data_IF_329625106394
#
_entry.id   IF_329625106394
#
_cell.length_a   1.000
_cell.length_b   1.000
_cell.length_c   1.000
_cell.angle_alpha   90.00
_cell.angle_beta   90.00
_cell.angle_gamma   90.00
#
_symmetry.space_group_name_H-M   'P 1'
#
loop_
_entity.id
_entity.type
_entity.pdbx_description
1 polymer ?
#
# COMPACT_ATOMS: atom_id res chain seq x y z
N UNK A 1 -27.96 -12.85 0.10
CA UNK A 1 -29.23 -12.31 -0.85
C UNK A 1 -28.79 -13.99 -1.84
N UNK A 2 -29.44 -14.76 -2.32
CA UNK A 2 -29.56 -15.47 -3.03
C UNK A 2 -28.42 -15.30 -4.36
N UNK A 3 -27.61 -16.20 -4.67
CA UNK A 3 -26.52 -16.02 -5.84
C UNK A 3 -27.31 -16.82 -6.88
N UNK A 4 -28.21 -15.54 -8.06
CA UNK A 4 -28.49 -15.38 -9.07
C UNK A 4 -27.20 -15.64 -10.16
N UNK A 5 -27.12 -16.48 -11.02
CA UNK A 5 -26.15 -16.20 -11.45
C UNK A 5 -26.80 -15.26 -13.05
N UNK A 6 -26.18 -15.12 -13.74
CA UNK A 6 -26.23 -14.30 -14.81
C UNK A 6 -25.25 -14.35 -15.97
N UNK A 7 -25.55 -14.20 -17.48
CA UNK A 7 -24.65 -14.04 -18.27
C UNK A 7 -24.59 -12.71 -18.53
N UNK A 8 -23.50 -12.20 -18.95
CA UNK A 8 -22.61 -10.89 -19.57
C UNK A 8 -22.19 -11.08 -20.32
N UNK A 9 -22.35 -9.94 -21.73
CA UNK A 9 -21.94 -10.10 -23.06
C UNK A 9 -20.72 -9.27 -22.90
N UNK A 10 -19.61 -9.47 -23.19
CA UNK A 10 -18.55 -8.88 -22.95
C UNK A 10 -17.79 -8.90 -24.84
N UNK A 11 -17.05 -7.82 -25.20
CA UNK A 11 -15.90 -8.33 -26.18
C UNK A 11 -15.03 -9.11 -26.05
N UNK A 12 -14.63 -10.07 -27.26
CA UNK A 12 -13.70 -11.12 -27.04
C UNK A 12 -12.90 -11.26 -26.76
N UNK A 13 -12.44 -9.87 -27.43
CA UNK A 13 -10.83 -9.74 -27.57
C UNK A 13 -10.04 -9.46 -25.81
N UNK A 14 -10.92 -8.64 -25.49
CA UNK A 14 -11.31 -7.93 -23.60
C UNK A 14 -11.45 -9.40 -22.63
N UNK A 15 -12.31 -10.46 -23.17
CA UNK A 15 -12.82 -11.26 -22.28
C UNK A 15 -11.21 -12.10 -22.35
N UNK A 16 -10.73 -12.22 -23.26
CA UNK A 16 -9.22 -13.44 -23.64
C UNK A 16 -8.15 -12.90 -23.22
N UNK A 17 -7.95 -11.16 -23.14
CA UNK A 17 -7.05 -10.69 -21.98
C UNK A 17 -7.49 -10.71 -20.55
N UNK A 18 -8.26 -10.68 -20.04
CA UNK A 18 -8.45 -10.34 -18.60
C UNK A 18 -8.37 -12.12 -18.03
N UNK A 19 -8.65 -12.80 -18.91
CA UNK A 19 -8.68 -14.14 -18.74
C UNK A 19 -7.39 -14.75 -18.37
N UNK A 20 -6.32 -14.27 -20.05
CA UNK A 20 -4.97 -14.54 -19.48
C UNK A 20 -4.56 -14.04 -18.23
N UNK A 21 -4.21 -12.63 -17.34
CA UNK A 21 -4.27 -11.77 -16.54
C UNK A 21 -4.80 -12.83 -15.45
N UNK A 22 -5.82 -13.68 -15.44
CA UNK A 22 -6.28 -13.98 -14.30
C UNK A 22 -5.76 -15.41 -14.14
N UNK A 23 -5.24 -15.92 -15.09
CA UNK A 23 -4.44 -17.50 -14.94
C UNK A 23 -2.97 -17.28 -14.77
N UNK A 24 -2.20 -16.10 -15.01
CA UNK A 24 -0.95 -15.73 -14.65
C UNK A 24 -1.04 -15.35 -13.28
N UNK A 25 -2.31 -15.34 -12.78
CA UNK A 25 -2.03 -14.82 -10.92
C UNK A 25 -2.59 -16.14 -10.19
N UNK A 26 -3.01 -17.19 -11.08
CA UNK A 26 -3.51 -18.35 -10.15
C UNK A 26 -4.94 -18.45 -10.29
N UNK A 27 -5.48 -17.34 -11.02
CA UNK A 27 -7.40 -17.36 -10.74
C UNK A 27 -8.01 -17.42 -12.05
N UNK A 28 -9.29 -18.10 -11.33
CA UNK A 28 -9.88 -18.60 -12.67
C UNK A 28 -10.69 -17.33 -12.75
N UNK A 29 -11.34 -16.89 -14.37
CA UNK A 29 -12.05 -15.95 -15.12
C UNK A 29 -12.69 -14.93 -13.72
N UNK A 30 -13.77 -16.08 -13.74
CA UNK A 30 -15.09 -15.82 -12.33
C UNK A 30 -14.59 -15.14 -11.52
N UNK A 31 -13.59 -15.87 -10.99
CA UNK A 31 -13.17 -15.34 -9.44
C UNK A 31 -12.41 -13.72 -9.67
N UNK A 32 -11.91 -13.67 -10.56
CA UNK A 32 -11.09 -12.57 -10.97
C UNK A 32 -12.11 -11.39 -10.64
N UNK A 33 -12.79 -11.55 -12.06
CA UNK A 33 -14.28 -10.74 -12.37
C UNK A 33 -14.73 -10.57 -10.67
N UNK A 34 -15.65 -11.26 -10.32
CA UNK A 34 -15.96 -11.17 -8.70
C UNK A 34 -15.31 -10.11 -7.63
N UNK A 35 -13.87 -10.33 -7.24
CA UNK A 35 -13.45 -9.98 -6.81
C UNK A 35 -12.90 -8.22 -7.38
N UNK A 36 -12.76 -8.11 -8.88
CA UNK A 36 -12.49 -6.92 -9.39
C UNK A 36 -13.62 -6.12 -9.03
N UNK A 37 -14.85 -6.81 -9.21
CA UNK A 37 -16.75 -5.89 -9.22
C UNK A 37 -16.60 -5.29 -7.93
N UNK A 38 -15.89 -6.48 -6.96
CA UNK A 38 -16.50 -6.12 -5.44
C UNK A 38 -15.66 -4.95 -5.14
N UNK A 39 -14.24 -4.65 -5.73
CA UNK A 39 -13.68 -3.65 -5.42
C UNK A 39 -14.02 -1.84 -6.42
N UNK A 40 -14.60 -2.29 -7.45
CA UNK A 40 -15.30 -1.08 -7.71
C UNK A 40 -16.07 -0.71 -7.45
N UNK A 41 -17.31 -1.81 -6.63
CA UNK A 41 -18.37 -1.29 -5.77
C UNK A 41 -18.00 -0.78 -4.92
N UNK A 42 -16.78 -1.05 -3.95
CA UNK A 42 -16.37 -0.44 -2.57
C UNK A 42 -16.19 0.85 -2.73
N UNK A 43 -15.19 0.43 -4.03
CA UNK A 43 -14.29 2.54 -4.64
C UNK A 43 -15.93 3.20 -4.88
N UNK A 44 -17.02 3.05 -5.33
CA UNK A 44 -18.04 3.80 -5.63
C UNK A 44 -18.59 4.23 -4.77
N UNK A 45 -18.63 2.86 -3.71
CA UNK A 45 -19.61 3.68 -2.88
C UNK A 45 -18.65 4.39 -1.66
N UNK A 46 -17.49 4.27 -1.63
CA UNK A 46 -16.50 5.49 -1.11
C UNK A 46 -16.19 6.89 -2.00
N UNK A 47 -17.06 6.99 -2.90
CA UNK A 47 -17.10 8.32 -3.26
C UNK A 47 -16.55 8.46 -4.60
N UNK A 48 -15.40 6.99 -4.93
CA UNK A 48 -14.39 7.54 -6.36
C UNK A 48 -14.92 6.92 -7.11
N UNK A 49 -14.69 7.27 -8.18
CA UNK A 49 -15.43 6.91 -10.03
C UNK A 49 -14.09 6.06 -10.28
N UNK A 50 -14.51 4.66 -9.84
CA UNK A 50 -13.39 3.84 -10.33
C UNK A 50 -12.59 3.86 -11.21
N UNK A 51 -13.13 4.42 -12.33
CA UNK A 51 -12.30 4.14 -13.88
C UNK A 51 -10.95 5.07 -13.36
N UNK A 52 -12.12 6.19 -13.04
CA UNK A 52 -10.18 7.15 -13.00
C UNK A 52 -9.66 7.02 -11.89
N UNK A 53 -10.15 6.30 -10.69
CA UNK A 53 -9.33 6.05 -9.65
C UNK A 53 -8.12 4.72 -9.97
N UNK A 54 -8.64 3.55 -10.80
CA UNK A 54 -7.62 3.04 -11.76
C UNK A 54 -6.47 3.37 -12.71
N UNK A 55 -7.36 4.59 -13.67
CA UNK A 55 -6.30 5.60 -14.04
C UNK A 55 -4.85 6.03 -13.28
N UNK A 56 -5.34 6.86 -12.38
CA UNK A 56 -4.61 7.46 -11.16
C UNK A 56 -3.68 6.68 -10.81
N UNK A 57 -3.98 5.54 -10.55
CA UNK A 57 -3.18 4.19 -9.49
C UNK A 57 -2.25 3.64 -11.16
N UNK A 58 -2.47 3.91 -11.71
CA UNK A 58 -1.30 3.61 -12.84
C UNK A 58 -0.53 4.74 -13.67
N UNK A 59 -0.63 6.06 -12.99
CA UNK A 59 -0.41 6.94 -12.83
C UNK A 59 1.07 7.09 -11.74
N UNK A 60 0.08 6.79 -10.49
CA UNK A 60 1.06 6.47 -9.37
C UNK A 60 2.11 5.55 -9.31
N UNK A 61 1.99 4.55 -10.12
CA UNK A 61 2.87 3.18 -10.50
C UNK A 61 3.94 3.88 -11.31
N UNK A 62 3.63 4.65 -11.80
CA UNK A 62 4.91 5.39 -12.62
C UNK A 62 5.96 6.41 -11.88
N UNK A 63 5.34 7.53 -11.41
CA UNK A 63 5.59 7.62 -10.35
C UNK A 63 6.64 7.69 -9.84
N UNK A 64 5.99 6.34 -9.01
CA UNK A 64 6.49 5.39 -8.00
C UNK A 64 8.01 4.83 -8.28
N UNK A 65 8.26 4.44 -9.58
CA UNK A 65 9.38 4.53 -10.41
C UNK A 65 10.62 5.13 -10.89
N UNK A 66 10.07 6.76 -10.68
CA UNK A 66 10.62 7.77 -10.89
C UNK A 66 11.16 8.46 -9.68
N UNK A 67 10.79 7.42 -8.18
CA UNK A 67 11.30 8.14 -6.75
C UNK A 67 9.84 9.54 -6.00
N UNK A 68 9.04 9.21 -6.99
CA UNK A 68 7.62 9.96 -6.52
C UNK A 68 7.15 9.17 -5.17
N UNK A 69 6.44 9.80 -3.54
CA UNK A 69 5.94 8.92 -3.40
C UNK A 69 5.02 9.96 -2.25
N UNK A 70 4.35 9.38 -1.69
CA UNK A 70 3.31 10.13 -0.42
C UNK A 70 4.08 10.33 0.69
N UNK A 71 3.91 12.05 0.87
CA UNK A 71 4.52 12.02 2.31
C UNK A 71 3.43 12.94 2.67
N UNK A 72 3.50 13.47 4.11
CA UNK A 72 2.84 13.88 4.71
C UNK A 72 3.35 15.16 4.87
N UNK A 73 2.73 16.46 4.75
CA UNK A 73 2.90 17.79 3.89
C UNK A 73 3.73 18.46 5.26
N UNK A 74 3.60 17.87 6.38
CA UNK A 74 4.05 18.17 7.40
C UNK A 74 5.59 17.90 7.92
N UNK A 75 6.06 16.83 7.15
CA UNK A 75 7.41 16.29 7.27
C UNK A 75 7.88 17.23 6.09
N UNK A 76 7.49 18.05 4.93
CA UNK A 76 8.12 18.65 4.26
C UNK A 76 8.63 20.14 4.97
N UNK A 77 7.48 20.89 5.71
CA UNK A 77 7.16 21.67 6.57
C UNK A 77 7.82 22.01 7.21
N UNK A 78 7.78 20.98 8.34
CA UNK A 78 8.06 20.78 10.00
C UNK A 78 10.06 20.76 10.07
N UNK A 79 10.09 20.71 11.08
CA UNK A 79 11.42 19.69 11.55
C UNK A 79 12.04 18.49 10.92
N UNK A 80 13.09 19.09 10.11
CA UNK A 80 13.26 17.71 9.16
C UNK A 80 14.39 16.92 10.07
N UNK A 81 14.11 16.41 11.52
CA UNK A 81 14.53 15.28 12.13
C UNK A 81 14.18 13.63 12.20
N UNK A 82 14.82 12.95 12.42
CA UNK A 82 14.03 11.63 12.51
C UNK A 82 13.30 11.71 13.83
N UNK A 83 12.97 12.13 14.86
CA UNK A 83 12.13 11.95 16.20
C UNK A 83 10.86 12.65 15.44
N UNK A 84 10.89 14.20 15.02
CA UNK A 84 9.77 14.67 14.45
C UNK A 84 8.99 13.22 12.99
N UNK A 85 9.84 13.00 12.38
CA UNK A 85 9.41 12.53 11.65
C UNK A 85 8.64 10.70 11.91
N UNK A 86 9.18 10.09 13.00
CA UNK A 86 8.98 9.34 13.88
C UNK A 86 7.10 9.26 14.25
N UNK A 87 6.91 11.15 14.99
CA UNK A 87 6.30 11.38 15.87
C UNK A 87 5.10 11.56 14.73
N UNK A 88 5.36 12.15 13.98
CA UNK A 88 3.97 12.17 12.37
C UNK A 88 3.74 10.67 11.88
N UNK A 89 4.41 9.99 12.00
CA UNK A 89 4.16 8.73 11.47
C UNK A 89 3.75 7.93 12.84
N UNK A 90 3.49 8.19 13.95
CA UNK A 90 2.84 7.43 14.76
C UNK A 90 1.20 8.38 15.07
N UNK A 91 1.29 9.52 14.69
CA UNK A 91 -0.07 9.72 15.01
C UNK A 91 -0.78 9.52 13.13
N UNK A 92 -0.12 9.20 12.18
CA UNK A 92 -0.87 8.54 11.36
C UNK A 92 -1.18 7.38 11.34
N UNK A 93 -0.20 6.16 11.90
CA UNK A 93 -0.65 5.20 12.24
C UNK A 93 -1.84 5.21 13.08
N UNK A 94 -1.91 6.03 14.23
CA UNK A 94 -3.12 5.81 14.93
C UNK A 94 -4.96 5.85 13.97
N UNK A 95 -4.26 6.97 13.06
CA UNK A 95 -5.71 7.25 12.62
C UNK A 95 -6.17 6.26 11.68
N UNK A 96 -4.83 5.84 10.86
CA UNK A 96 -5.38 4.52 10.24
C UNK A 96 -5.87 3.07 10.80
N UNK A 97 -5.70 2.71 12.16
CA UNK A 97 -6.10 2.00 13.16
C UNK A 97 -6.92 2.22 12.89
N UNK A 98 -7.65 3.22 13.30
CA UNK A 98 -9.24 3.91 13.62
C UNK A 98 -10.22 3.88 13.20
N UNK A 99 -9.80 4.15 11.35
CA UNK A 99 -10.08 3.76 10.53
C UNK A 99 -10.45 2.44 10.09
N UNK A 100 -9.91 1.30 10.64
CA UNK A 100 -9.64 0.11 10.56
C UNK A 100 -8.79 -0.68 9.24
N UNK A 101 -7.68 0.45 9.03
CA UNK A 101 -7.22 0.05 7.77
C UNK A 101 -6.16 -0.85 8.03
N UNK A 102 -5.49 -1.82 7.08
CA UNK A 102 -3.92 -2.73 7.42
C UNK A 102 -3.03 -1.71 6.66
N UNK A 103 -2.00 -1.16 8.32
CA UNK A 103 -1.37 -0.54 7.91
C UNK A 103 0.36 -1.59 6.93
N UNK A 104 0.51 -3.07 7.24
CA UNK A 104 1.15 -3.85 6.93
C UNK A 104 1.36 -3.45 5.28
N UNK A 105 0.72 -3.28 4.87
CA UNK A 105 0.45 -3.43 3.42
C UNK A 105 0.77 -1.76 2.79
N UNK A 106 0.96 -1.25 3.71
CA UNK A 106 1.08 0.42 3.13
C UNK A 106 2.79 0.85 3.54
N UNK A 107 3.05 0.28 4.97
CA UNK A 107 4.29 0.14 5.11
C UNK A 107 5.14 -0.70 4.36
N UNK A 108 4.67 -1.95 3.93
CA UNK A 108 5.47 -2.51 2.84
C UNK A 108 5.35 -1.90 1.51
N UNK A 109 4.42 -1.28 0.92
CA UNK A 109 4.43 -0.92 -0.28
C UNK A 109 5.49 0.77 -0.36
N UNK A 110 5.18 1.42 0.63
CA UNK A 110 5.77 2.97 0.46
C UNK A 110 7.00 2.24 0.87
N UNK A 111 8.35 1.68 1.84
CA UNK A 111 9.30 1.50 2.16
C UNK A 111 10.13 0.50 0.70
N UNK A 112 9.52 -0.10 0.21
CA UNK A 112 9.82 -1.48 -1.01
C UNK A 112 9.74 -0.43 -2.68
N UNK A 113 9.19 0.76 -2.89
CA UNK A 113 8.60 1.99 -3.79
C UNK A 113 9.96 2.79 -3.77
N UNK A 114 10.46 3.24 -2.40
CA UNK A 114 11.14 4.19 -2.12
C UNK A 114 12.70 3.35 -1.73
N UNK A 115 13.40 2.06 -1.73
CA UNK A 115 14.26 1.38 -1.72
C UNK A 115 14.65 2.22 -0.52
N UNK A 116 13.78 1.70 0.30
CA UNK A 116 14.23 1.85 1.84
C UNK A 116 14.36 0.41 2.51
N UNK A 117 13.79 -0.54 2.28
CA UNK A 117 13.58 -1.81 3.03
C UNK A 117 14.10 -3.19 2.35
N UNK A 118 14.33 -3.97 3.21
CA UNK A 118 14.45 -4.85 2.29
C UNK A 118 13.97 -6.40 3.17
N UNK A 119 12.69 -7.17 1.82
CA UNK A 119 11.85 -8.26 2.50
C UNK A 119 12.73 -9.20 3.14
N UNK A 120 12.29 -9.89 4.08
CA UNK A 120 13.29 -10.95 4.29
C UNK A 120 12.34 -11.91 5.66
N UNK A 121 11.53 -12.65 4.86
CA UNK A 121 10.30 -13.77 4.90
C UNK A 121 9.28 -12.82 5.65
N UNK A 122 8.56 -12.79 6.58
CA UNK A 122 7.66 -12.07 7.22
C UNK A 122 8.14 -11.12 8.42
N UNK A 123 9.29 -10.32 7.73
CA UNK A 123 10.14 -8.91 7.90
C UNK A 123 10.38 -8.25 7.02
N UNK A 124 10.50 -7.13 7.34
CA UNK A 124 10.67 -5.73 6.54
C UNK A 124 11.67 -5.03 7.26
N UNK A 125 12.98 -5.43 6.77
CA UNK A 125 14.29 -4.55 7.48
C UNK A 125 14.24 -3.41 6.56
N UNK A 126 14.24 -2.41 7.45
CA UNK A 126 14.36 -0.79 7.05
C UNK A 126 16.03 -0.47 7.11
N UNK A 127 16.50 -0.11 6.12
CA UNK A 127 18.07 -0.38 5.96
C UNK A 127 18.32 1.32 6.35
N UNK A 128 19.60 1.21 6.98
CA UNK A 128 20.11 3.01 7.15
C UNK A 128 20.61 3.46 5.96
N UNK A 129 19.32 4.78 6.08
CA UNK A 129 19.26 5.87 4.61
C UNK A 129 19.95 7.42 5.34
N UNK A 130 19.59 8.04 4.41
CA UNK A 130 20.32 9.38 4.76
C UNK A 130 18.85 10.60 3.76
N UNK A 131 19.16 12.04 4.31
CA UNK A 131 18.40 13.09 3.69
C UNK A 131 16.91 12.52 4.09
N UNK A 132 16.08 12.46 3.27
CA UNK A 132 14.22 12.61 2.93
C UNK A 132 14.36 10.67 3.16
N UNK A 133 15.41 10.06 3.06
CA UNK A 133 15.26 8.54 2.79
C UNK A 133 15.03 8.36 4.42
N UNK A 134 16.01 8.84 5.08
CA UNK A 134 15.80 8.63 6.47
C UNK A 134 14.79 9.13 7.12
N UNK A 135 14.53 10.36 7.02
CA UNK A 135 12.61 10.78 7.44
C UNK A 135 11.57 9.90 7.31
N UNK A 136 11.54 9.82 5.78
CA UNK A 136 10.54 8.63 5.34
C UNK A 136 10.79 7.50 6.41
N UNK A 137 12.09 6.91 6.61
CA UNK A 137 12.17 5.35 7.36
C UNK A 137 11.76 5.33 8.62
N UNK A 138 11.73 7.01 9.15
CA UNK A 138 11.53 6.97 10.23
C UNK A 138 10.06 7.47 10.68
N UNK A 139 9.45 7.75 9.73
CA UNK A 139 8.23 8.10 9.30
C UNK A 139 7.50 6.43 9.54
N UNK A 140 8.01 6.01 8.69
CA UNK A 140 6.97 4.52 8.70
C UNK A 140 7.25 3.36 9.61
N UNK A 141 8.54 4.20 10.62
CA UNK A 141 8.70 2.92 11.93
C UNK A 141 7.85 3.50 12.82
N UNK A 142 7.49 4.96 13.20
CA UNK A 142 6.64 5.27 14.08
C UNK A 142 5.45 4.80 13.69
N UNK A 143 4.56 4.99 12.09
CA UNK A 143 3.51 4.33 11.71
C UNK A 143 3.70 3.08 12.09
N UNK A 144 4.08 1.91 11.78
CA UNK A 144 4.08 0.50 11.80
C UNK A 144 4.01 0.38 13.69
N UNK A 145 4.90 1.07 14.37
CA UNK A 145 4.44 0.71 15.65
C UNK A 145 3.30 1.35 16.34
N UNK A 146 2.88 2.09 16.12
CA UNK A 146 1.18 3.06 16.54
C UNK A 146 0.42 2.07 15.99
N UNK A 147 0.36 1.31 15.02
CA UNK A 147 -0.69 0.82 14.15
C UNK A 147 -0.25 -0.94 14.40
N UNK A 148 0.10 -0.88 15.91
CA UNK A 148 0.66 -2.34 16.48
C UNK A 148 1.42 -3.16 15.28
N UNK A 149 1.81 -3.25 14.72
CA UNK A 149 2.42 -3.75 14.15
C UNK A 149 4.11 -3.85 14.85
N UNK A 150 4.92 -5.41 15.04
CA UNK A 150 5.96 -5.63 15.79
C UNK A 150 6.86 -4.75 15.46
N UNK A 151 7.89 -3.82 16.06
CA UNK A 151 8.97 -3.12 15.78
C UNK A 151 10.34 -3.23 16.19
N UNK A 152 11.51 -3.58 15.81
CA UNK A 152 12.41 -3.86 16.94
C UNK A 152 13.84 -3.13 16.25
N UNK A 153 14.96 -2.30 17.02
CA UNK A 153 15.57 -1.61 16.55
C UNK A 153 17.24 -2.61 16.78
N UNK A 154 18.09 -3.07 15.78
CA UNK A 154 19.02 -3.34 15.77
C UNK A 154 20.39 -2.73 15.35
N UNK A 155 21.11 -1.69 16.28
CA UNK A 155 21.79 -0.75 15.84
C UNK A 155 21.17 0.49 15.11
N UNK A 156 21.50 0.31 13.74
CA UNK A 156 20.70 1.54 12.70
C UNK A 156 19.81 1.02 12.26
N UNK A 157 19.66 -0.47 11.81
CA UNK A 157 18.27 -1.16 11.39
C UNK A 157 17.08 -1.07 12.22
N UNK A 158 15.93 -0.86 11.66
CA UNK A 158 14.57 -1.10 11.81
C UNK A 158 14.29 -2.25 11.16
N UNK A 159 13.69 -3.35 12.40
CA UNK A 159 12.94 -4.74 11.44
C UNK A 159 11.15 -4.85 12.25
N UNK A 160 10.59 -4.20 10.87
CA UNK A 160 9.24 -4.79 11.16
C UNK A 160 8.67 -6.03 10.80
N UNK A 161 8.08 -6.32 11.44
CA UNK A 161 7.25 -7.86 11.36
C UNK A 161 5.89 -7.77 10.95
N UNK A 162 5.80 -8.32 9.53
CA UNK A 162 4.72 -8.46 8.46
C UNK A 162 3.65 -9.14 9.12
N UNK A 163 2.45 -8.79 9.90
CA UNK A 163 1.49 -10.17 10.62
C UNK A 163 0.51 -9.93 9.22
N UNK A 164 0.80 -11.34 8.54
CA UNK A 164 0.24 -11.74 7.35
C UNK A 164 -1.32 -12.48 7.61
#
# INVERSE_FOLDING_TARGET
>A
MPKSRRTLGVDLHLAEEIKAIAHSRGMSLANYLRKLFEEVIEAERAGYFAPSLLAEKRAEAVLSKLGFTYVPLELLDGPRTPEYAAEVGSRVGVALRELGLSCTELVERIAMDNDIAVARGDSLVLVPSSGAKELLRRFLAGLAESCGIPTSTSGNLIVVRLLR
#
